data_IF_021764615193
#
_entry.id   IF_021764615193
#
_cell.length_a   1.000
_cell.length_b   1.000
_cell.length_c   1.000
_cell.angle_alpha   90.00
_cell.angle_beta   90.00
_cell.angle_gamma   90.00
#
_symmetry.space_group_name_H-M   'P 1'
#
loop_
_entity.id
_entity.type
_entity.pdbx_description
1 polymer ?
#
# COMPACT_ATOMS: atom_id res chain seq x y z
N UNK A 1 -14.77 10.41 -6.35
CA UNK A 1 -15.01 9.10 -6.58
C UNK A 1 -13.95 7.77 -5.83
N UNK A 2 -14.27 6.87 -5.42
CA UNK A 2 -13.43 6.47 -4.61
C UNK A 2 -13.08 4.72 -6.07
N UNK A 3 -11.31 5.70 -5.72
CA UNK A 3 -10.59 4.85 -6.68
C UNK A 3 -10.38 3.18 -6.47
N UNK A 4 -9.63 2.39 -7.37
CA UNK A 4 -9.29 0.94 -7.65
C UNK A 4 -8.04 0.85 -6.59
N UNK A 5 -8.50 -0.11 -5.35
CA UNK A 5 -7.21 -0.33 -4.44
C UNK A 5 -6.08 -0.05 -5.49
N UNK A 6 -5.45 0.54 -4.36
CA UNK A 6 -3.82 0.66 -4.65
C UNK A 6 -3.15 -0.42 -4.93
N UNK A 7 -2.01 -1.00 -5.37
CA UNK A 7 -1.53 -2.38 -5.68
C UNK A 7 -0.87 -2.61 -4.46
N UNK A 8 -0.24 -1.75 -3.76
CA UNK A 8 0.31 -2.03 -2.40
C UNK A 8 -0.64 -2.45 -1.38
N UNK A 9 -2.40 -1.92 -1.35
CA UNK A 9 -2.75 -2.22 -0.55
C UNK A 9 -3.36 -3.64 -0.88
N UNK A 10 -3.57 -3.79 -2.02
CA UNK A 10 -3.79 -5.23 -2.47
C UNK A 10 -3.53 -6.41 -1.68
N UNK A 11 -4.02 -7.36 -0.90
CA UNK A 11 -3.36 -8.67 -0.73
C UNK A 11 -2.31 -9.33 -2.14
N UNK A 12 -1.69 -10.49 -1.48
CA UNK A 12 -1.30 -11.42 -2.71
C UNK A 12 -2.06 -11.42 -3.85
N UNK A 13 -1.81 -11.59 -5.49
CA UNK A 13 -2.76 -11.78 -6.30
C UNK A 13 -4.36 -12.61 -5.56
N UNK A 14 -5.08 -12.02 -6.03
CA UNK A 14 -6.55 -12.42 -5.44
C UNK A 14 -7.02 -11.51 -4.20
N UNK A 15 -6.56 -10.73 -3.88
CA UNK A 15 -7.20 -10.05 -2.75
C UNK A 15 -7.46 -10.88 -1.14
N UNK A 16 -6.58 -11.88 -0.75
CA UNK A 16 -6.54 -11.84 0.24
C UNK A 16 -5.95 -11.58 1.83
N UNK A 17 -6.85 -11.33 2.33
CA UNK A 17 -6.71 -10.79 4.08
C UNK A 17 -5.14 -11.06 4.75
N UNK A 18 -4.86 -9.84 5.64
CA UNK A 18 -3.87 -9.73 6.08
C UNK A 18 -3.34 -10.77 6.64
N UNK A 19 -3.95 -11.56 7.89
CA UNK A 19 -4.43 -12.95 8.48
C UNK A 19 -3.43 -13.89 7.69
N UNK A 20 -3.93 -13.98 6.52
CA UNK A 20 -3.16 -14.90 5.36
C UNK A 20 -1.77 -14.38 4.91
N UNK A 21 -1.76 -13.33 4.76
CA UNK A 21 -0.43 -12.58 4.07
C UNK A 21 0.55 -12.80 5.36
N UNK A 22 -0.09 -12.84 6.41
CA UNK A 22 0.67 -12.80 7.74
C UNK A 22 1.52 -14.37 7.96
N UNK A 23 0.29 -15.23 8.44
CA UNK A 23 0.57 -16.51 8.00
C UNK A 23 1.43 -16.89 7.20
N UNK A 24 1.77 -16.90 5.93
CA UNK A 24 2.76 -16.87 4.89
C UNK A 24 3.66 -16.27 5.40
N UNK A 25 4.21 -14.94 5.63
CA UNK A 25 5.41 -14.36 6.21
C UNK A 25 5.88 -14.99 7.14
N UNK A 26 5.06 -15.70 8.41
CA UNK A 26 5.83 -16.73 9.60
C UNK A 26 6.07 -17.58 8.74
N UNK A 27 5.60 -18.30 8.08
CA UNK A 27 5.71 -19.74 8.12
C UNK A 27 7.30 -19.79 7.08
N UNK A 28 7.56 -18.93 6.33
CA UNK A 28 8.19 -18.46 5.38
C UNK A 28 9.97 -18.06 6.30
N UNK A 29 9.45 -18.04 7.55
CA UNK A 29 10.62 -16.99 8.26
C UNK A 29 11.09 -15.67 8.00
N UNK A 30 9.84 -15.28 7.11
CA UNK A 30 10.36 -13.75 6.56
C UNK A 30 9.99 -12.95 8.04
N UNK A 31 10.92 -11.79 7.98
CA UNK A 31 10.42 -10.36 8.88
C UNK A 31 10.72 -9.64 9.11
N UNK A 32 10.29 -9.10 6.99
CA UNK A 32 10.59 -8.09 6.90
C UNK A 32 9.72 -8.15 5.22
N UNK A 33 9.11 -6.48 5.35
CA UNK A 33 8.38 -6.64 4.03
C UNK A 33 8.36 -5.05 3.48
N UNK A 34 8.56 -5.19 1.89
CA UNK A 34 8.61 -3.66 1.00
C UNK A 34 7.28 -3.60 1.09
N UNK A 35 6.92 -1.87 1.17
CA UNK A 35 6.03 -1.82 0.19
C UNK A 35 6.16 -1.01 -0.47
N UNK A 36 6.25 -0.88 -1.88
CA UNK A 36 6.45 0.24 -2.62
C UNK A 36 5.25 1.01 -2.80
N UNK A 37 5.43 2.18 -2.68
CA UNK A 37 4.68 3.17 -2.72
C UNK A 37 4.46 3.72 -3.81
N UNK A 38 3.50 4.73 -3.99
CA UNK A 38 3.73 6.07 -4.97
C UNK A 38 3.24 7.46 -4.54
N UNK A 39 4.12 8.54 -5.19
CA UNK A 39 4.42 9.56 -4.42
C UNK A 39 3.14 10.50 -4.21
N UNK A 40 2.19 10.62 -5.40
CA UNK A 40 1.23 11.10 -5.57
C UNK A 40 -0.27 10.54 -4.47
N UNK A 41 -0.20 9.33 -4.35
CA UNK A 41 -1.21 8.34 -3.65
C UNK A 41 -0.99 9.13 -1.99
N UNK A 42 0.17 9.01 -1.53
CA UNK A 42 0.47 9.51 -0.07
C UNK A 42 0.07 11.18 -0.28
N UNK A 43 0.69 12.13 -1.06
CA UNK A 43 -0.09 13.45 -1.10
C UNK A 43 -1.44 13.64 -1.82
N UNK A 44 -1.56 13.45 -2.29
CA UNK A 44 -3.13 13.47 -2.36
C UNK A 44 -3.98 12.98 -1.73
N UNK A 45 -3.62 11.76 -0.97
CA UNK A 45 -3.93 11.08 -0.23
C UNK A 45 -5.47 10.72 -0.55
N UNK A 46 -5.76 9.92 -1.75
CA UNK A 46 -7.55 9.88 -2.67
C UNK A 46 -7.95 9.22 -1.18
N UNK A 47 -9.18 9.21 -1.47
CA UNK A 47 -10.52 7.96 -0.84
C UNK A 47 -10.16 7.15 -1.35
N UNK A 48 -10.32 5.51 -1.13
CA UNK A 48 -10.15 4.39 -1.73
C UNK A 48 -11.11 3.50 -1.58
N UNK A 49 -11.48 2.66 -1.92
CA UNK A 49 -12.48 1.65 -2.19
C UNK A 49 -11.78 0.18 -0.90
N UNK A 50 -12.36 0.36 0.20
CA UNK A 50 -11.55 -1.18 0.92
C UNK A 50 -12.04 -2.15 0.39
N UNK A 51 -13.62 -2.27 -0.05
CA UNK A 51 -13.49 -3.83 -0.96
C UNK A 51 -12.90 -4.44 -1.62
N UNK A 52 -12.15 -3.54 -2.01
CA UNK A 52 -11.21 -3.70 -3.27
C UNK A 52 -9.79 -4.15 -2.83
N UNK A 53 -9.69 -3.86 -1.74
CA UNK A 53 -8.17 -4.17 -0.95
C UNK A 53 -8.47 -5.12 -0.05
N UNK A 54 -7.90 -6.39 -0.88
CA UNK A 54 -7.88 -7.52 0.28
C UNK A 54 -7.08 -7.80 1.29
N UNK A 55 -5.83 -6.71 1.86
CA UNK A 55 -5.25 -6.49 2.86
C UNK A 55 -5.83 -6.33 4.03
N UNK A 56 -6.94 -5.40 3.43
CA UNK A 56 -7.11 -4.22 4.35
C UNK A 56 -8.95 -4.99 5.04
N UNK A 57 -9.24 -5.67 6.60
CA UNK A 57 -10.00 -6.15 6.54
C UNK A 57 -11.38 -5.14 7.00
N UNK A 58 -12.63 -5.55 6.18
CA UNK A 58 -13.61 -4.61 6.16
C UNK A 58 -14.40 -4.49 7.11
N UNK A 59 -13.34 -5.25 8.96
CA UNK A 59 -14.05 -5.43 10.21
C UNK A 59 -12.97 -3.85 10.96
N UNK A 60 -12.25 -3.25 10.60
CA UNK A 60 -11.46 -2.57 11.17
C UNK A 60 -12.10 -1.01 10.39
N UNK A 61 -12.77 -0.87 9.35
CA UNK A 61 -13.50 0.50 8.73
C UNK A 61 -14.90 0.19 9.35
N UNK A 62 -15.61 1.13 9.68
CA UNK A 62 -17.17 1.67 10.09
C UNK A 62 -17.71 1.85 8.31
N UNK A 63 -16.85 1.97 7.39
CA UNK A 63 -16.97 2.57 6.16
C UNK A 63 -16.51 1.72 4.97
N UNK A 64 -17.40 1.55 3.78
CA UNK A 64 -16.74 1.04 2.77
C UNK A 64 -15.32 1.70 2.08
N UNK A 65 -15.42 2.83 2.48
CA UNK A 65 -14.00 3.65 2.11
C UNK A 65 -12.86 4.13 2.75
N UNK A 66 -11.72 4.26 2.63
CA UNK A 66 -11.24 4.80 3.01
C UNK A 66 -9.61 5.78 3.06
N UNK A 67 -9.23 6.76 3.45
CA UNK A 67 -8.17 7.24 2.99
C UNK A 67 -7.15 6.97 2.82
N UNK A 68 -6.45 7.08 1.68
CA UNK A 68 -4.62 6.23 1.66
C UNK A 68 -4.15 6.45 2.68
N UNK A 69 -3.57 6.98 3.62
CA UNK A 69 -2.92 7.16 4.39
C UNK A 69 -2.97 6.11 5.75
N UNK A 70 -4.44 6.84 5.37
CA UNK A 70 -4.97 5.19 6.70
C UNK A 70 -5.27 4.63 6.62
N UNK A 71 -5.01 4.02 5.44
CA UNK A 71 -5.12 2.70 4.88
C UNK A 71 -3.76 1.98 4.76
N UNK A 72 -2.62 2.86 4.58
CA UNK A 72 -1.46 2.54 4.53
C UNK A 72 -0.75 2.47 5.90
N UNK A 73 -1.57 3.32 6.99
CA UNK A 73 -1.15 3.54 8.12
C UNK A 73 -1.69 1.70 9.05
N UNK A 74 -2.55 1.49 8.87
CA UNK A 74 -3.38 0.38 9.38
C UNK A 74 -2.32 -0.91 8.81
N UNK A 75 -2.01 -1.05 7.43
CA UNK A 75 -1.34 -2.02 6.65
C UNK A 75 -0.15 -1.99 7.49
N UNK A 76 0.76 -0.71 7.90
CA UNK A 76 1.67 -0.69 8.89
C UNK A 76 2.01 -1.31 10.19
N UNK A 77 0.67 -0.83 10.80
CA UNK A 77 0.35 -1.28 12.33
C UNK A 77 0.28 -2.89 12.42
N UNK A 78 -0.35 -3.52 11.22
CA UNK A 78 -1.00 -4.85 10.78
C UNK A 78 0.21 -5.60 10.72
N UNK A 79 1.02 -5.04 9.97
CA UNK A 79 2.77 -6.07 10.21
C UNK A 79 3.82 -5.69 11.51
N UNK A 80 3.33 -4.87 11.92
CA UNK A 80 4.72 -4.16 13.00
C UNK A 80 3.55 -4.99 14.19
N UNK A 81 2.84 -5.00 14.22
CA UNK A 81 1.94 -5.45 15.70
C UNK A 81 2.31 -7.62 15.05
N UNK A 82 2.37 -7.74 14.00
CA UNK A 82 3.18 -9.07 14.04
C UNK A 82 4.03 -9.15 13.96
N UNK A 83 4.91 -8.48 14.25
CA UNK A 83 6.39 -8.40 14.55
C UNK A 83 7.13 -8.28 12.94
N UNK A 84 6.32 -7.69 11.82
CA UNK A 84 7.47 -7.75 10.61
C UNK A 84 7.67 -6.09 10.75
N UNK A 85 9.08 -6.48 9.87
CA UNK A 85 9.53 -4.96 9.72
C UNK A 85 9.17 -3.96 8.66
N UNK A 86 9.02 -3.08 8.34
CA UNK A 86 8.43 -2.65 7.09
C UNK A 86 9.10 -1.63 6.82
N UNK A 87 9.49 -1.32 4.90
CA UNK A 87 10.48 -0.95 4.49
C UNK A 87 9.45 -0.21 3.67
N UNK A 88 9.39 0.65 3.71
CA UNK A 88 8.40 1.66 2.80
C UNK A 88 9.22 2.46 1.48
N UNK A 89 8.84 2.10 0.41
CA UNK A 89 9.95 2.25 -0.77
C UNK A 89 8.73 3.26 -1.53
N UNK A 90 9.68 4.27 -1.88
CA UNK A 90 8.86 5.43 -3.00
C UNK A 90 9.11 4.71 -3.98
N UNK A 91 8.44 4.07 -4.62
CA UNK A 91 8.48 3.00 -6.03
C UNK A 91 8.23 3.38 -7.39
N UNK A 92 6.96 4.52 -7.12
CA UNK A 92 6.49 5.53 -8.43
C UNK A 92 6.31 6.61 -8.07
N UNK A 93 6.33 7.63 -8.96
CA UNK A 93 5.71 9.31 -8.37
C UNK A 93 4.32 9.31 -8.95
N UNK A 94 3.52 8.52 -10.14
CA UNK A 94 2.19 8.16 -10.13
C UNK A 94 2.24 6.79 -9.91
N UNK A 95 0.56 6.69 -10.09
CA UNK A 95 -0.11 5.04 -9.84
C UNK A 95 -0.15 4.49 -11.38
N UNK A 96 0.64 5.01 -12.34
CA UNK A 96 0.87 4.82 -14.03
C UNK A 96 1.89 3.83 -14.38
N UNK A 97 2.72 3.60 -13.46
CA UNK A 97 4.37 3.15 -13.58
C UNK A 97 5.74 3.76 -12.99
N UNK A 98 6.62 2.96 -13.03
CA UNK A 98 8.09 3.76 -12.90
C UNK A 98 8.97 4.56 -13.62
N UNK A 99 8.43 5.46 -13.37
CA UNK A 99 9.82 6.64 -13.66
C UNK A 99 11.19 6.38 -14.02
N UNK A 100 11.83 6.62 -14.89
CA UNK A 100 13.19 6.62 -14.66
C UNK A 100 14.23 7.68 -13.83
N UNK A 101 13.77 8.64 -13.59
CA UNK A 101 14.21 9.48 -12.49
C UNK A 101 13.10 9.79 -10.93
N UNK A 102 14.00 9.91 -10.43
CA UNK A 102 13.41 10.29 -8.98
C UNK A 102 12.14 11.89 -8.79
N UNK A 103 11.83 11.83 -10.03
CA UNK A 103 11.20 13.53 -10.32
C UNK A 103 10.41 13.64 -11.57
N UNK A 104 9.16 14.06 -11.98
CA UNK A 104 9.04 14.41 -13.35
C UNK A 104 9.09 15.82 -13.86
N UNK A 105 8.34 15.99 -15.37
CA UNK A 105 8.28 17.14 -15.67
C UNK A 105 7.67 18.03 -15.12
N UNK A 106 7.87 19.54 -15.38
CA UNK A 106 8.68 20.01 -15.41
C UNK A 106 10.01 20.48 -14.21
N UNK A 107 9.53 19.91 -13.17
CA UNK A 107 10.64 19.88 -12.21
C UNK A 107 12.27 19.36 -12.53
N UNK A 108 12.47 18.34 -13.43
CA UNK A 108 13.66 17.66 -13.78
C UNK A 108 13.28 17.86 -15.12
N UNK A 109 13.40 18.91 -15.62
CA UNK A 109 14.61 19.25 -16.62
C UNK A 109 15.93 18.79 -16.76
N UNK A 110 16.35 17.64 -17.74
CA UNK A 110 17.69 17.38 -17.74
C UNK A 110 18.52 18.78 -17.64
N UNK A 111 19.94 18.96 -16.99
CA UNK A 111 20.59 20.09 -17.45
C UNK A 111 21.86 19.13 -18.45
#
# INVERSE_FOLDING_TARGET
AATKCPEELRGFRDARPMSEYLKVLTQNSFNAVRLPLYAEGVLDNPTININRCGRLSKKNYNSPTARYTQALLETVTSLASAGQFVCLDMHSLTGGGNAATWCGEPVCTSE
#
